data_IF_721220157087
#
_entry.id   IF_721220157087
#
_cell.length_a   1.000
_cell.length_b   1.000
_cell.length_c   1.000
_cell.angle_alpha   90.00
_cell.angle_beta   90.00
_cell.angle_gamma   90.00
#
_symmetry.space_group_name_H-M   'P 1'
#
loop_
_entity.id
_entity.type
_entity.pdbx_description
1 polymer ?
#
# COMPACT_ATOMS: atom_id res chain seq x y z
N UNK A 1 55.68 6.38 -10.01
CA UNK A 1 54.30 6.89 -9.29
C UNK A 1 53.87 7.72 -10.47
N UNK A 2 52.78 6.43 -11.53
CA UNK A 2 52.61 7.37 -12.92
C UNK A 2 51.37 8.01 -12.71
N UNK A 3 50.98 8.93 -13.57
CA UNK A 3 50.29 9.77 -12.76
C UNK A 3 49.16 9.65 -13.70
N UNK A 4 47.99 9.04 -13.14
CA UNK A 4 46.49 8.42 -14.20
C UNK A 4 46.03 9.74 -14.26
N UNK A 5 45.77 11.19 -13.49
CA UNK A 5 45.43 12.03 -13.81
C UNK A 5 44.98 12.71 -14.97
N UNK A 6 45.69 12.71 -15.99
CA UNK A 6 45.93 13.40 -17.35
C UNK A 6 45.23 12.84 -18.43
N UNK A 7 44.81 11.79 -18.55
CA UNK A 7 43.73 11.13 -20.04
C UNK A 7 43.03 11.38 -20.22
N UNK A 8 42.15 12.15 -19.36
CA UNK A 8 40.29 12.43 -19.55
C UNK A 8 40.32 13.74 -20.26
N UNK A 9 41.46 14.60 -20.58
CA UNK A 9 41.23 16.19 -20.99
C UNK A 9 41.52 16.63 -22.45
N UNK A 10 42.13 15.60 -23.17
CA UNK A 10 42.70 16.20 -23.99
C UNK A 10 42.16 15.73 -25.52
N UNK A 11 41.21 15.24 -25.75
CA UNK A 11 40.92 14.66 -27.12
C UNK A 11 39.73 15.47 -27.62
N UNK A 12 39.63 16.57 -28.26
CA UNK A 12 38.47 17.44 -28.75
C UNK A 12 37.56 15.90 -29.56
N UNK A 13 38.15 15.24 -29.86
CA UNK A 13 36.87 14.17 -30.44
C UNK A 13 35.82 13.50 -30.00
N UNK A 14 36.00 13.09 -28.80
CA UNK A 14 36.05 12.33 -27.37
C UNK A 14 34.06 13.31 -26.90
N UNK A 15 34.39 14.85 -26.93
CA UNK A 15 33.92 15.74 -26.18
C UNK A 15 32.71 15.72 -27.72
N UNK A 16 33.46 15.54 -28.70
CA UNK A 16 32.39 16.08 -29.87
C UNK A 16 31.47 14.83 -30.16
N UNK A 17 32.02 13.67 -30.27
CA UNK A 17 31.49 12.83 -30.20
C UNK A 17 30.07 11.96 -28.98
N UNK A 18 30.35 12.80 -27.78
CA UNK A 18 29.49 12.59 -26.67
C UNK A 18 28.36 13.87 -27.01
N UNK A 19 28.55 15.08 -27.84
CA UNK A 19 28.27 16.42 -27.70
C UNK A 19 26.90 15.97 -28.84
N UNK A 20 27.62 14.87 -30.16
CA UNK A 20 27.15 14.72 -31.24
C UNK A 20 25.69 13.58 -30.76
N UNK A 21 26.62 12.61 -29.72
CA UNK A 21 25.32 11.80 -29.16
C UNK A 21 24.02 12.03 -28.56
N UNK A 22 24.81 13.25 -27.54
CA UNK A 22 23.57 13.84 -26.66
C UNK A 22 22.87 14.68 -27.57
N UNK A 23 23.52 15.51 -28.66
CA UNK A 23 22.35 15.85 -29.61
C UNK A 23 21.67 15.55 -30.60
N UNK A 24 22.00 14.31 -30.42
CA UNK A 24 21.17 13.24 -31.35
C UNK A 24 20.08 12.52 -30.44
N UNK A 25 20.31 12.14 -29.21
CA UNK A 25 19.17 11.81 -28.12
C UNK A 25 18.14 13.25 -27.87
N UNK A 26 18.51 14.52 -27.81
CA UNK A 26 17.92 15.48 -27.33
C UNK A 26 17.04 16.25 -28.69
N UNK A 27 17.23 15.56 -30.15
CA UNK A 27 16.92 15.93 -31.06
C UNK A 27 15.83 14.71 -31.02
N UNK A 28 16.19 13.39 -30.61
CA UNK A 28 14.85 12.27 -30.40
C UNK A 28 13.89 12.56 -29.72
N UNK A 29 14.51 13.37 -28.11
CA UNK A 29 12.86 13.60 -27.38
C UNK A 29 12.58 14.72 -27.88
N UNK A 30 13.19 15.67 -28.57
CA UNK A 30 11.76 17.05 -29.52
C UNK A 30 11.19 15.96 -30.11
N UNK A 31 11.89 15.42 -31.03
CA UNK A 31 10.74 15.08 -31.71
C UNK A 31 9.49 13.93 -31.45
N UNK A 32 9.96 13.52 -30.38
CA UNK A 32 8.51 12.73 -29.65
C UNK A 32 8.12 13.26 -28.91
N UNK A 33 8.39 14.82 -28.66
CA UNK A 33 7.12 15.59 -28.33
C UNK A 33 6.47 16.61 -29.36
N UNK A 34 6.93 16.81 -30.17
CA UNK A 34 5.95 17.13 -31.16
C UNK A 34 5.24 16.18 -32.06
N UNK A 35 4.57 15.09 -31.75
CA UNK A 35 4.15 14.19 -32.43
C UNK A 35 2.86 13.83 -31.47
N UNK A 36 1.54 15.16 -31.84
CA UNK A 36 0.49 14.82 -30.92
C UNK A 36 -0.07 13.72 -30.38
N UNK A 37 -0.37 13.43 -28.77
CA UNK A 37 -0.50 11.77 -29.04
C UNK A 37 -1.84 11.55 -29.58
N UNK A 38 -1.36 10.35 -30.26
CA UNK A 38 -3.02 9.70 -30.88
C UNK A 38 -3.74 9.36 -29.66
N UNK A 39 -5.22 9.80 -29.57
CA UNK A 39 -6.13 9.28 -28.43
C UNK A 39 -5.91 7.75 -28.17
N UNK A 40 -5.68 7.11 -29.59
CA UNK A 40 -6.03 5.57 -29.57
C UNK A 40 -4.90 5.07 -28.69
N UNK A 41 -3.32 5.76 -28.94
CA UNK A 41 -2.24 5.07 -28.31
C UNK A 41 -2.23 5.59 -26.95
N UNK A 42 -3.01 6.71 -26.23
CA UNK A 42 -2.95 7.06 -25.40
C UNK A 42 -4.55 6.17 -24.22
N UNK A 43 -5.15 6.02 -25.43
CA UNK A 43 -6.01 5.23 -24.60
C UNK A 43 -5.28 3.50 -24.50
N UNK A 44 -4.77 2.95 -25.11
CA UNK A 44 -4.75 1.60 -25.21
C UNK A 44 -3.00 1.43 -23.92
N UNK A 45 -2.32 2.86 -23.91
CA UNK A 45 -1.42 2.69 -22.91
C UNK A 45 -2.53 2.53 -21.39
N UNK A 46 -3.42 3.78 -21.41
CA UNK A 46 -4.08 3.66 -20.62
C UNK A 46 -4.98 2.29 -19.78
N UNK A 47 -5.56 1.52 -20.28
CA UNK A 47 -5.73 0.43 -20.18
C UNK A 47 -4.95 -0.53 -19.72
N UNK A 48 -3.22 -0.59 -20.30
CA UNK A 48 -2.51 -1.73 -20.21
C UNK A 48 -2.40 -1.04 -18.40
N UNK A 49 -2.40 0.23 -18.01
CA UNK A 49 -2.09 0.68 -16.65
C UNK A 49 -3.21 -0.23 -16.15
N UNK A 50 -4.30 0.65 -16.36
CA UNK A 50 -5.70 0.04 -15.60
C UNK A 50 -5.70 -1.53 -15.15
N UNK A 51 -5.30 -2.47 -16.06
CA UNK A 51 -5.46 -3.80 -15.98
C UNK A 51 -5.00 -4.27 -14.59
N UNK A 52 -3.65 -4.13 -14.70
CA UNK A 52 -2.48 -4.69 -12.99
C UNK A 52 -3.19 -3.79 -11.95
N UNK A 53 -3.93 -2.61 -11.94
CA UNK A 53 -4.21 -1.87 -10.99
C UNK A 53 -5.73 -2.41 -10.36
N UNK A 54 -6.44 -2.70 -11.46
CA UNK A 54 -7.79 -2.87 -11.33
C UNK A 54 -7.80 -4.69 -10.63
N UNK A 55 -6.40 -5.49 -11.49
CA UNK A 55 -6.29 -6.69 -10.55
C UNK A 55 -6.12 -6.73 -9.09
N UNK A 56 -4.82 -5.76 -8.77
CA UNK A 56 -4.51 -5.89 -7.27
C UNK A 56 -6.04 -5.33 -6.47
N UNK A 57 -6.38 -4.37 -6.58
CA UNK A 57 -7.49 -4.15 -6.15
C UNK A 57 -8.62 -5.40 -6.13
N UNK A 58 -9.02 -5.56 -7.29
CA UNK A 58 -9.93 -6.80 -6.77
C UNK A 58 -9.16 -8.08 -5.66
N UNK A 59 -7.87 -8.31 -5.96
CA UNK A 59 -7.21 -9.17 -4.79
C UNK A 59 -6.97 -8.74 -3.65
N UNK A 60 -6.95 -7.22 -3.14
CA UNK A 60 -7.39 -6.88 -1.77
C UNK A 60 -8.48 -6.66 -1.78
N UNK A 61 -9.90 -6.50 -1.96
CA UNK A 61 -11.18 -7.34 -1.65
C UNK A 61 -11.43 -8.89 -1.00
N UNK A 62 -10.68 -9.44 -1.73
CA UNK A 62 -10.72 -11.16 -1.87
C UNK A 62 -10.66 -11.88 0.09
N UNK A 63 -9.42 -11.35 0.50
CA UNK A 63 -9.41 -11.30 1.93
C UNK A 63 -10.57 -11.58 2.40
N UNK A 64 -11.54 -9.97 2.35
CA UNK A 64 -12.19 -10.24 3.36
C UNK A 64 -13.70 -10.98 2.98
N UNK A 65 -14.14 -10.99 1.81
CA UNK A 65 -14.77 -11.86 1.11
C UNK A 65 -14.69 -13.79 2.11
N UNK A 66 -13.56 -13.87 1.87
CA UNK A 66 -13.30 -15.38 2.46
C UNK A 66 -13.24 -15.45 4.15
N UNK A 67 -13.08 -14.15 4.62
CA UNK A 67 -13.40 -14.28 6.02
C UNK A 67 -14.50 -14.40 6.30
N UNK A 68 -15.58 -13.36 5.51
CA UNK A 68 -16.89 -13.81 6.29
C UNK A 68 -17.44 -14.83 5.79
N UNK A 69 -16.82 -15.79 4.37
CA UNK A 69 -17.22 -16.72 4.18
C UNK A 69 -17.21 -17.96 5.35
N UNK A 70 -15.92 -17.85 5.65
CA UNK A 70 -15.79 -18.83 6.99
C UNK A 70 -16.44 -18.28 7.89
N UNK A 71 -16.33 -17.62 8.41
CA UNK A 71 -17.40 -17.12 10.01
C UNK A 71 -18.35 -17.49 9.73
N UNK A 72 -19.53 -17.18 8.80
CA UNK A 72 -20.61 -17.90 8.11
C UNK A 72 -20.71 -19.20 8.29
N UNK A 73 -19.77 -20.53 8.46
CA UNK A 73 -20.18 -21.75 8.79
C UNK A 73 -19.76 -22.23 10.33
N UNK A 74 -19.11 -21.11 11.29
CA UNK A 74 -18.78 -21.91 12.56
C UNK A 74 -20.12 -21.67 13.53
N UNK A 75 -20.62 -22.59 13.84
CA UNK A 75 -22.01 -23.20 14.74
C UNK A 75 -21.40 -22.98 16.29
N UNK A 76 -21.08 -21.76 16.78
CA UNK A 76 -21.22 -21.72 18.39
C UNK A 76 -21.69 -20.95 18.64
N UNK A 77 -22.62 -21.03 20.13
CA UNK A 77 -23.36 -19.99 20.71
C UNK A 77 -22.68 -18.68 21.28
N UNK A 78 -21.21 -18.24 21.48
CA UNK A 78 -20.27 -17.08 21.60
C UNK A 78 -19.60 -16.70 20.10
N UNK A 79 -20.10 -16.83 18.97
CA UNK A 79 -19.93 -16.56 17.33
C UNK A 79 -20.53 -14.87 17.24
N UNK A 80 -21.57 -14.26 17.77
CA UNK A 80 -22.45 -13.23 17.74
C UNK A 80 -21.50 -12.22 18.14
N UNK A 81 -21.01 -12.90 19.26
CA UNK A 81 -20.54 -11.62 20.28
C UNK A 81 -18.94 -11.50 20.06
N UNK A 82 -18.31 -12.63 19.51
CA UNK A 82 -16.75 -12.36 18.91
C UNK A 82 -16.34 -11.81 17.53
N UNK A 83 -17.35 -12.09 16.34
CA UNK A 83 -17.97 -11.53 15.15
C UNK A 83 -18.35 -10.04 15.27
N UNK A 84 -19.08 -9.28 16.55
CA UNK A 84 -19.34 -8.32 16.89
C UNK A 84 -18.51 -7.71 17.35
N UNK A 85 -18.15 -8.13 18.03
CA UNK A 85 -16.33 -7.31 18.70
C UNK A 85 -15.36 -7.03 17.59
N UNK A 86 -15.57 -8.37 16.65
CA UNK A 86 -14.37 -8.32 15.75
C UNK A 86 -14.97 -6.62 14.63
N UNK A 87 -15.55 -7.12 14.15
CA UNK A 87 -16.39 -6.22 13.05
C UNK A 87 -16.26 -4.36 14.00
N UNK A 88 -17.05 -4.34 15.18
CA UNK A 88 -16.79 -2.90 15.44
C UNK A 88 -15.17 -2.53 15.51
N UNK A 89 -14.36 -3.42 16.41
CA UNK A 89 -12.82 -3.05 16.33
C UNK A 89 -11.95 -2.48 14.88
N UNK A 90 -12.44 -3.67 14.02
CA UNK A 90 -11.97 -3.86 12.03
C UNK A 90 -12.75 -1.76 11.76
N UNK A 91 -13.88 -1.34 12.16
CA UNK A 91 -14.34 -0.11 11.90
C UNK A 91 -13.99 1.02 12.60
N UNK A 92 -13.51 0.44 14.13
CA UNK A 92 -12.97 1.60 14.76
C UNK A 92 -11.44 1.78 14.24
N UNK A 93 -11.17 0.94 13.73
CA UNK A 93 -9.27 1.00 13.37
C UNK A 93 -9.20 1.72 11.63
N UNK A 94 -10.65 1.30 11.25
CA UNK A 94 -10.64 1.50 9.57
C UNK A 94 -10.88 3.31 9.35
N UNK A 95 -11.39 4.13 10.73
CA UNK A 95 -12.17 5.17 10.97
C UNK A 95 -10.78 6.27 11.32
N UNK A 96 -9.83 5.66 12.38
CA UNK A 96 -9.28 5.78 13.17
C UNK A 96 -7.48 6.09 13.43
N UNK A 97 -7.69 5.14 11.61
CA UNK A 97 -6.46 4.70 11.24
C UNK A 97 -5.99 4.71 9.47
N UNK A 98 -6.65 3.75 9.14
CA UNK A 98 -6.50 3.64 7.75
C UNK A 98 -7.21 4.44 6.84
N UNK A 99 -8.32 5.07 7.30
CA UNK A 99 -9.24 6.19 6.61
C UNK A 99 -8.21 7.61 6.39
N UNK A 100 -6.95 7.61 7.75
CA UNK A 100 -6.27 8.71 7.52
C UNK A 100 -4.92 8.33 6.40
N UNK A 101 -4.63 7.04 6.62
CA UNK A 101 -3.61 6.98 5.92
C UNK A 101 -4.00 7.11 4.67
N UNK A 102 -4.95 6.59 4.03
CA UNK A 102 -5.44 6.09 2.38
C UNK A 102 -5.42 7.46 2.28
N UNK A 103 -6.05 8.25 2.99
CA UNK A 103 -6.43 9.87 2.53
C UNK A 103 -4.97 10.81 2.50
N UNK A 104 -3.90 10.41 3.10
CA UNK A 104 -2.99 11.19 2.68
C UNK A 104 -1.97 10.37 1.25
N UNK A 105 -2.29 8.74 1.64
CA UNK A 105 -2.00 8.15 0.27
C UNK A 105 -2.07 8.84 -0.95
N UNK A 106 -3.63 8.87 -1.27
CA UNK A 106 -4.32 9.71 -2.02
C UNK A 106 -3.96 11.16 -2.67
N UNK A 107 -3.57 11.90 -1.65
CA UNK A 107 -2.82 13.27 -1.80
C UNK A 107 -1.44 12.97 -2.42
N UNK A 108 -0.73 11.73 -1.88
CA UNK A 108 0.69 11.64 -2.41
C UNK A 108 0.78 11.03 -4.16
N UNK A 109 0.07 10.33 -4.27
CA UNK A 109 -0.31 10.20 -5.40
C UNK A 109 -0.61 11.22 -6.39
N UNK A 110 -1.17 12.01 -6.02
CA UNK A 110 -1.20 13.42 -6.51
C UNK A 110 0.74 14.16 -6.77
N UNK A 111 0.92 14.28 -5.43
CA UNK A 111 2.48 14.83 -5.86
C UNK A 111 3.79 13.96 -6.58
N UNK A 112 3.45 12.55 -6.30
CA UNK A 112 4.48 11.49 -7.25
C UNK A 112 4.23 11.30 -8.72
N UNK A 113 3.01 12.11 -9.00
CA UNK A 113 2.79 11.71 -10.64
C UNK A 113 2.48 13.13 -11.29
N UNK A 114 2.64 14.19 -10.30
CA UNK A 114 3.33 15.64 -10.81
C UNK A 114 4.56 15.82 -11.09
N UNK A 115 5.47 15.01 -9.93
CA UNK A 115 6.65 15.27 -10.08
C UNK A 115 7.60 14.47 -10.90
N UNK A 116 6.84 13.04 -11.07
CA UNK A 116 7.23 12.22 -12.45
C UNK A 116 6.75 13.11 -13.92
N UNK A 117 5.91 13.48 -13.88
CA UNK A 117 5.53 14.27 -14.96
C UNK A 117 6.24 15.53 -15.30
N UNK A 118 6.87 16.36 -14.39
CA UNK A 118 7.84 16.68 -14.37
C UNK A 118 9.15 16.72 -14.85
N UNK A 119 9.40 15.33 -14.78
CA UNK A 119 10.79 14.95 -14.74
C UNK A 119 11.50 14.91 -13.91
N UNK A 120 11.25 15.67 -12.41
CA UNK A 120 11.75 15.51 -11.48
C UNK A 120 12.12 14.42 -10.30
N UNK A 121 12.66 13.66 -10.98
CA UNK A 121 12.53 11.86 -10.52
C UNK A 121 13.38 12.72 -8.97
N UNK A 122 14.67 13.06 -9.01
CA UNK A 122 14.91 13.62 -7.92
C UNK A 122 14.52 13.39 -6.91
N UNK A 123 13.10 14.33 -6.60
CA UNK A 123 12.33 14.96 -5.45
C UNK A 123 11.62 14.08 -5.44
N UNK A 124 11.63 13.09 -6.23
CA UNK A 124 10.63 11.78 -5.69
C UNK A 124 11.23 11.26 -4.06
N UNK A 125 12.10 10.73 -4.10
CA UNK A 125 12.61 10.55 -2.84
C UNK A 125 12.38 11.42 -1.42
N UNK A 126 12.47 12.65 -1.64
CA UNK A 126 12.40 13.71 -0.52
C UNK A 126 10.71 13.82 -0.10
N UNK A 127 9.85 13.90 -1.22
CA UNK A 127 8.19 13.48 -1.08
C UNK A 127 8.11 12.02 -0.32
N UNK A 128 9.31 11.06 -0.42
CA UNK A 128 8.64 9.60 0.21
C UNK A 128 8.96 9.81 1.54
N UNK A 129 9.94 10.47 1.56
CA UNK A 129 10.84 10.66 3.23
C UNK A 129 9.75 11.49 3.91
N UNK A 130 9.26 12.64 3.24
CA UNK A 130 8.52 13.32 4.30
C UNK A 130 7.08 12.22 4.06
N UNK A 131 6.57 12.00 3.07
CA UNK A 131 5.23 10.50 3.46
C UNK A 131 5.62 10.00 4.68
N UNK A 132 6.67 9.29 4.63
CA UNK A 132 6.84 8.55 6.00
C UNK A 132 6.76 9.40 6.96
N UNK A 133 7.75 10.55 7.36
CA UNK A 133 7.62 11.26 8.67
C UNK A 133 5.81 11.69 9.32
N UNK A 134 4.71 11.82 7.98
CA UNK A 134 3.53 12.58 7.97
C UNK A 134 2.94 11.85 8.53
N UNK A 135 2.99 10.26 7.30
CA UNK A 135 2.55 9.02 8.36
C UNK A 135 2.60 8.62 9.53
N UNK A 136 4.05 8.36 10.11
CA UNK A 136 4.47 8.13 11.00
C UNK A 136 3.80 9.33 12.50
N UNK A 137 3.62 10.45 12.14
CA UNK A 137 3.63 11.29 13.19
C UNK A 137 1.86 11.16 13.28
N UNK A 138 0.90 10.60 12.20
CA UNK A 138 -0.55 10.10 12.38
C UNK A 138 -0.58 8.81 13.01
N UNK A 139 0.40 7.89 12.95
CA UNK A 139 0.52 6.80 13.58
C UNK A 139 0.01 7.11 15.19
N UNK A 140 1.16 7.65 15.64
CA UNK A 140 1.10 8.06 17.12
C UNK A 140 -0.63 8.11 17.63
N UNK A 141 -1.67 9.43 17.25
CA UNK A 141 -2.61 9.31 17.63
C UNK A 141 -3.35 8.49 17.54
N UNK A 142 -3.07 7.76 16.50
CA UNK A 142 -4.09 6.56 15.86
C UNK A 142 -3.89 5.95 17.07
N UNK A 143 -2.45 5.04 17.20
CA UNK A 143 -2.22 3.99 18.61
C UNK A 143 -2.80 4.66 19.74
N UNK A 144 -2.64 5.72 20.18
CA UNK A 144 -3.56 6.54 21.64
C UNK A 144 -5.10 5.90 21.42
N UNK A 145 -5.68 6.46 20.18
CA UNK A 145 -7.20 5.81 20.30
C UNK A 145 -7.46 4.47 20.15
N UNK A 146 -6.89 3.90 19.27
CA UNK A 146 -7.06 2.25 19.53
C UNK A 146 -6.58 1.70 20.94
N UNK A 147 -5.68 1.72 21.35
CA UNK A 147 -5.64 1.61 23.22
C UNK A 147 -7.23 1.83 23.75
N UNK A 148 -7.20 2.65 23.40
CA UNK A 148 -8.46 3.06 24.18
C UNK A 148 -10.08 2.68 24.12
N UNK A 149 -10.22 2.12 22.93
CA UNK A 149 -11.16 1.69 21.91
C UNK A 149 -12.25 0.99 22.95
N UNK A 150 -11.89 0.15 23.90
CA UNK A 150 -12.76 -0.05 24.51
C UNK A 150 -13.55 1.18 25.62
N UNK A 151 -13.03 1.76 25.78
CA UNK A 151 -13.53 3.42 26.26
C UNK A 151 -14.77 3.83 25.59
N UNK A 152 -14.35 4.25 24.22
CA UNK A 152 -14.93 4.66 23.47
C UNK A 152 -15.89 3.83 22.85
N UNK A 153 -16.06 2.66 23.20
CA UNK A 153 -16.91 1.76 22.32
C UNK A 153 -18.12 1.56 23.75
N UNK A 154 -17.60 1.73 24.90
CA UNK A 154 -18.66 1.86 26.66
C UNK A 154 -19.11 3.24 26.12
N UNK A 155 -18.30 4.25 25.93
CA UNK A 155 -19.02 5.88 25.90
C UNK A 155 -20.06 5.38 24.32
N UNK A 156 -19.95 4.63 23.44
CA UNK A 156 -21.05 4.91 22.41
C UNK A 156 -22.35 4.02 22.92
N UNK A 157 -22.11 3.19 24.63
CA UNK A 157 -23.28 2.69 25.13
C UNK A 157 -23.13 0.99 24.22
N UNK A 158 -22.22 0.43 23.98
CA UNK A 158 -21.83 -0.61 23.71
C UNK A 158 -21.91 -1.76 24.74
N UNK A 159 -22.33 -2.64 24.48
CA UNK A 159 -21.93 -3.89 25.42
C UNK A 159 -20.95 -4.22 26.17
N UNK A 160 -20.57 -4.33 27.36
CA UNK A 160 -19.52 -4.11 27.76
C UNK A 160 -18.79 -5.86 27.95
N UNK A 161 -19.46 -6.54 27.43
CA UNK A 161 -18.46 -7.88 27.00
C UNK A 161 -17.99 -7.35 25.43
N UNK A 162 -18.97 -7.41 24.70
CA UNK A 162 -18.43 -6.88 23.24
C UNK A 162 -17.50 -5.78 23.11
N UNK A 163 -17.24 -4.72 24.09
CA UNK A 163 -16.57 -4.01 24.05
C UNK A 163 -15.33 -3.96 24.97
N UNK A 164 -15.30 -5.00 25.31
CA UNK A 164 -13.60 -5.26 26.03
C UNK A 164 -13.08 -6.32 24.98
N UNK A 165 -14.00 -7.23 24.51
CA UNK A 165 -13.25 -7.61 23.53
C UNK A 165 -13.01 -7.18 21.59
N UNK A 166 -13.43 -6.30 21.40
CA UNK A 166 -13.37 -5.11 20.50
C UNK A 166 -12.10 -4.25 21.11
N UNK A 167 -11.81 -4.28 22.46
CA UNK A 167 -10.82 -2.93 22.54
C UNK A 167 -9.70 -4.33 22.58
N UNK A 168 -9.71 -5.11 22.85
CA UNK A 168 -8.89 -6.41 22.69
C UNK A 168 -7.95 -6.38 21.17
N UNK A 169 -9.22 -6.95 20.65
CA UNK A 169 -8.42 -6.61 18.93
C UNK A 169 -8.08 -5.84 18.65
N UNK A 170 -8.44 -4.16 19.13
CA UNK A 170 -7.96 -3.05 18.53
C UNK A 170 -6.58 -3.08 19.21
N UNK A 171 -6.16 -3.42 20.19
CA UNK A 171 -4.76 -3.18 20.42
C UNK A 171 -3.73 -4.52 20.56
N UNK A 172 -4.51 -5.20 19.38
CA UNK A 172 -3.68 -6.37 18.59
C UNK A 172 -2.78 -5.73 16.97
N UNK A 173 -4.43 -5.07 16.83
CA UNK A 173 -4.52 -4.86 14.76
C UNK A 173 -3.71 -3.52 15.05
N UNK A 174 -3.82 -2.85 15.82
CA UNK A 174 -2.71 -1.48 15.72
C UNK A 174 -1.48 -1.59 15.41
N UNK A 175 -0.90 -2.94 15.64
CA UNK A 175 0.51 -3.21 15.48
C UNK A 175 1.01 -3.71 14.20
N UNK A 176 -0.08 -3.74 13.26
CA UNK A 176 -0.39 -3.91 11.84
C UNK A 176 -0.12 -2.83 10.86
N UNK A 177 -0.79 -1.12 11.81
CA UNK A 177 -0.84 -0.02 10.92
C UNK A 177 0.70 0.51 10.85
N UNK A 178 1.41 0.30 11.10
CA UNK A 178 2.80 0.61 10.47
C UNK A 178 3.17 0.09 9.22
N UNK A 179 3.24 -1.57 9.16
CA UNK A 179 3.47 -1.93 8.15
C UNK A 179 2.52 -1.67 6.78
N UNK A 180 0.71 -1.83 7.29
CA UNK A 180 0.20 -1.09 6.03
C UNK A 180 0.53 0.13 5.55
N UNK A 181 1.03 1.36 6.33
CA UNK A 181 0.98 2.54 6.42
C UNK A 181 2.21 2.30 5.23
N UNK A 182 3.55 1.63 5.48
CA UNK A 182 4.65 1.44 4.88
C UNK A 182 4.60 1.05 3.31
N UNK A 183 3.42 -0.24 3.08
CA UNK A 183 3.05 -1.03 2.05
C UNK A 183 2.64 -0.01 0.86
N UNK A 184 1.55 0.77 1.47
CA UNK A 184 0.55 2.15 0.75
C UNK A 184 1.70 2.63 0.21
N UNK A 185 2.18 3.52 1.00
CA UNK A 185 3.56 4.16 0.54
C UNK A 185 3.93 3.98 -0.91
N UNK A 186 4.89 2.97 -0.49
CA UNK A 186 5.58 1.91 -1.68
C UNK A 186 4.98 1.97 -2.82
N UNK A 187 3.71 1.70 -2.78
CA UNK A 187 2.88 0.90 -3.40
C UNK A 187 2.20 2.64 -4.49
N UNK A 188 2.48 3.29 -4.10
CA UNK A 188 1.61 4.94 -4.55
C UNK A 188 3.08 5.43 -5.20
N UNK A 189 4.52 5.23 -4.44
CA UNK A 189 5.49 5.50 -5.56
C UNK A 189 5.84 5.09 -6.49
N UNK A 190 5.86 3.56 -6.56
CA UNK A 190 5.61 2.74 -7.62
C UNK A 190 4.97 2.59 -8.65
N UNK A 191 3.58 3.26 -8.36
CA UNK A 191 2.52 3.38 -8.95
C UNK A 191 2.92 4.73 -9.77
N UNK A 192 3.09 5.60 -9.71
CA UNK A 192 3.01 7.10 -10.15
C UNK A 192 4.76 6.75 -10.68
N UNK A 193 5.11 5.75 -10.72
CA UNK A 193 6.16 5.71 -11.70
C UNK A 193 5.91 4.48 -13.07
N UNK A 194 4.87 4.20 -13.11
CA UNK A 194 4.33 3.29 -13.90
C UNK A 194 4.66 1.50 -13.56
N UNK A 195 5.53 1.28 -12.23
CA UNK A 195 5.97 0.51 -12.13
C UNK A 195 4.74 -0.93 -11.34
N UNK A 196 3.97 -1.26 -11.87
CA UNK A 196 2.72 -1.47 -11.10
C UNK A 196 3.25 -3.19 -11.51
N UNK A 197 3.40 -3.82 -12.32
CA UNK A 197 3.71 -5.25 -12.31
C UNK A 197 4.68 -6.23 -11.09
N UNK A 198 5.22 -5.55 -10.53
CA UNK A 198 5.82 -6.12 -9.32
C UNK A 198 4.57 -6.08 -8.18
N UNK A 199 4.26 -5.07 -7.99
CA UNK A 199 3.26 -5.10 -7.01
C UNK A 199 2.28 -6.17 -6.70
N UNK A 200 1.86 -6.60 -8.46
CA UNK A 200 0.74 -7.20 -8.65
C UNK A 200 1.11 -8.70 -8.19
N UNK A 201 2.09 -8.94 -8.77
CA UNK A 201 2.73 -10.24 -8.01
C UNK A 201 2.95 -10.31 -6.35
N UNK A 202 3.42 -9.61 -5.53
CA UNK A 202 3.29 -9.49 -4.33
C UNK A 202 1.79 -9.76 -3.57
N UNK A 203 1.02 -8.60 -4.73
CA UNK A 203 -0.47 -8.69 -4.02
C UNK A 203 -0.62 -10.53 -4.49
N UNK A 204 -0.82 -10.71 -5.40
CA UNK A 204 -1.44 -12.62 -5.29
C UNK A 204 -0.37 -13.64 -4.34
N UNK A 205 1.04 -13.30 -4.19
CA UNK A 205 1.36 -14.37 -3.16
C UNK A 205 1.07 -14.04 -1.96
N UNK A 206 0.47 -12.56 -1.75
CA UNK A 206 0.07 -12.30 -0.41
C UNK A 206 -1.37 -12.96 0.15
N UNK A 207 -2.36 -12.68 -1.14
CA UNK A 207 -3.55 -13.71 -1.06
C UNK A 207 -3.22 -14.97 -1.30
N UNK A 208 -2.29 -15.63 -1.86
CA UNK A 208 -2.32 -16.92 -1.74
C UNK A 208 -1.95 -17.42 -0.10
N UNK A 209 -1.00 -17.13 0.37
CA UNK A 209 -0.37 -16.54 1.85
C UNK A 209 -1.52 -16.72 2.47
N UNK A 210 -2.99 -15.94 2.73
CA UNK A 210 -3.81 -15.29 3.36
C UNK A 210 -4.72 -16.85 2.52
N UNK A 211 -5.29 -16.95 2.56
CA UNK A 211 -5.75 -18.40 1.92
C UNK A 211 -5.29 -19.18 2.51
N UNK A 212 -3.95 -19.69 2.73
CA UNK A 212 -3.59 -21.03 3.00
C UNK A 212 -3.50 -20.99 4.03
N UNK A 213 -3.46 -20.14 5.08
CA UNK A 213 -2.85 -19.81 6.66
C UNK A 213 -4.22 -19.56 6.92
N UNK A 214 -5.29 -18.95 6.13
CA UNK A 214 -6.93 -18.47 6.71
C UNK A 214 -7.28 -20.20 6.79
N UNK A 215 -7.26 -20.91 5.56
CA UNK A 215 -7.59 -21.95 5.86
C UNK A 215 -6.93 -23.25 6.99
N UNK A 216 -5.95 -23.04 6.98
CA UNK A 216 -5.00 -23.93 7.93
C UNK A 216 -5.36 -23.65 9.10
N UNK A 217 -5.55 -22.44 9.78
CA UNK A 217 -5.90 -22.09 10.77
C UNK A 217 -7.27 -22.53 11.40
N UNK A 218 -8.41 -22.49 10.66
CA UNK A 218 -9.64 -22.57 10.37
C UNK A 218 -9.75 -24.34 10.62
N UNK A 219 -8.85 -25.15 9.87
CA UNK A 219 -9.61 -26.21 9.86
C UNK A 219 -8.50 -27.36 10.56
N UNK A 220 -7.58 -26.86 10.96
CA UNK A 220 -6.24 -27.53 11.61
C UNK A 220 -6.30 -27.15 13.12
N UNK A 221 -7.00 -25.97 13.81
CA UNK A 221 -6.59 -25.26 15.08
C UNK A 221 -7.86 -24.75 15.60
N UNK A 222 -8.38 -25.20 16.90
CA UNK A 222 -9.20 -25.10 17.35
C UNK A 222 -9.65 -23.12 18.14
N UNK A 223 -8.86 -22.54 17.87
CA UNK A 223 -8.42 -21.08 17.67
C UNK A 223 -9.45 -20.96 16.87
N UNK A 224 -10.62 -21.30 16.81
CA UNK A 224 -11.91 -20.72 15.85
C UNK A 224 -11.80 -19.12 14.79
N UNK A 225 -12.38 -17.96 15.59
CA UNK A 225 -12.82 -16.81 14.84
C UNK A 225 -11.35 -15.66 15.05
N UNK A 226 -10.64 -15.90 16.03
CA UNK A 226 -9.42 -15.38 16.25
C UNK A 226 -8.34 -15.45 14.87
N UNK A 227 -8.85 -16.97 14.60
CA UNK A 227 -7.40 -17.42 13.51
C UNK A 227 -7.81 -15.95 12.32
N UNK A 228 -9.01 -15.73 12.17
CA UNK A 228 -9.14 -15.06 11.26
C UNK A 228 -8.18 -13.17 11.34
N UNK A 229 -8.37 -12.58 12.20
CA UNK A 229 -7.85 -11.80 13.20
C UNK A 229 -6.21 -11.73 12.68
N UNK A 230 -5.66 -13.22 13.19
CA UNK A 230 -4.44 -13.67 12.81
C UNK A 230 -3.64 -13.57 11.42
N UNK A 231 -4.45 -14.29 10.41
CA UNK A 231 -4.49 -14.47 9.10
C UNK A 231 -4.16 -13.39 8.03
N UNK A 232 -5.16 -12.57 9.06
CA UNK A 232 -5.19 -10.99 8.07
C UNK A 232 -4.10 -10.21 8.62
N UNK A 233 -3.56 -10.29 10.01
CA UNK A 233 -2.20 -9.49 10.38
C UNK A 233 -0.87 -10.33 9.68
N UNK A 234 -1.21 -11.46 9.24
CA UNK A 234 0.39 -12.17 8.70
C UNK A 234 0.23 -12.05 7.62
N UNK A 235 -0.78 -11.28 6.32
CA UNK A 235 -1.05 -11.30 4.77
C UNK A 235 -0.43 -9.85 4.20
N UNK A 236 -0.80 -8.86 5.10
CA UNK A 236 -0.96 -7.67 5.37
C UNK A 236 0.81 -7.44 5.24
#
# INVERSE_FOLDING_TARGET
MTNWSNSMETSPLLIDALRTTKSKQLDKIHYNVDAAPSFRDEAIALIQFAFPIITTLVLEFLPGAFSVAIVGHIDSPLRKEFVDAATLSTMFLNITGLSIGFGLSTAMDTLCSQTVGAGKLYNLGMYFQSGLIVLGSMYIPSVIMNYHAEYFLLLLHQDPTVAALAGTFSRVSVWCLPGIFLYELIKKVLQAQNIVKPMAYIAVVSNAMYGGIGYYLCYHTELGLSSVVVATTHAD
#
